data_IF_703729111191
#
_entry.id   IF_703729111191
#
_cell.length_a   1.000
_cell.length_b   1.000
_cell.length_c   1.000
_cell.angle_alpha   90.00
_cell.angle_beta   90.00
_cell.angle_gamma   90.00
#
_symmetry.space_group_name_H-M   'P 1'
#
loop_
_entity.id
_entity.type
_entity.pdbx_description
1 polymer ?
#
# COMPACT_ATOMS: atom_id res chain seq x y z
N UNK A 1 -8.09 -19.00 -10.24
CA UNK A 1 -7.29 -18.67 -11.06
C UNK A 1 -5.66 -18.36 -10.69
N UNK A 2 -4.81 -19.26 -11.21
CA UNK A 2 -3.35 -19.14 -11.06
C UNK A 2 -3.11 -17.47 -11.26
N UNK A 3 -2.39 -17.10 -10.73
CA UNK A 3 -1.72 -15.52 -10.62
C UNK A 3 -0.28 -15.72 -10.44
N UNK A 4 0.29 -15.12 -11.21
CA UNK A 4 2.20 -15.19 -11.02
C UNK A 4 2.49 -13.88 -10.55
N UNK A 5 3.07 -13.96 -9.30
CA UNK A 5 3.10 -13.17 -8.45
C UNK A 5 4.38 -12.67 -7.66
N UNK A 6 4.92 -11.38 -7.62
CA UNK A 6 6.50 -11.10 -6.71
C UNK A 6 6.35 -10.70 -5.45
N UNK A 7 6.56 -11.18 -4.10
CA UNK A 7 6.67 -10.61 -3.18
C UNK A 7 7.42 -9.72 -2.40
N UNK A 8 7.12 -8.89 -1.47
CA UNK A 8 8.07 -7.60 -1.10
C UNK A 8 9.53 -8.65 -0.93
N UNK A 9 9.45 -9.14 0.07
CA UNK A 9 10.67 -9.95 0.61
C UNK A 9 10.19 -11.66 0.95
N UNK A 10 11.14 -12.45 1.29
CA UNK A 10 11.07 -14.08 1.83
C UNK A 10 9.52 -14.38 2.54
N UNK A 11 9.33 -13.54 2.92
CA UNK A 11 7.92 -13.67 4.34
C UNK A 11 6.74 -14.39 3.37
N UNK A 12 6.60 -13.55 1.91
CA UNK A 12 5.46 -13.59 1.14
C UNK A 12 3.96 -13.04 1.49
N UNK A 13 3.92 -12.21 2.46
CA UNK A 13 3.12 -11.71 3.17
C UNK A 13 2.44 -10.31 2.16
N UNK A 14 3.11 -10.04 1.63
CA UNK A 14 2.72 -8.80 0.81
C UNK A 14 3.04 -8.51 -0.54
N UNK A 15 2.25 -8.97 -1.70
CA UNK A 15 2.26 -8.63 -2.72
C UNK A 15 3.01 -7.58 -3.40
N UNK A 16 4.25 -7.36 -3.84
CA UNK A 16 4.73 -6.15 -4.66
C UNK A 16 4.50 -5.74 -6.48
N UNK A 17 3.91 -6.98 -7.26
CA UNK A 17 3.38 -7.54 -8.55
C UNK A 17 2.72 -8.60 -9.21
N UNK A 18 2.00 -8.24 -10.01
CA UNK A 18 1.31 -9.63 -11.32
C UNK A 18 2.17 -9.31 -12.52
N UNK A 19 2.77 -10.59 -12.65
CA UNK A 19 3.02 -11.04 -14.05
C UNK A 19 2.46 -12.06 -14.77
N UNK A 20 2.60 -11.86 -16.20
CA UNK A 20 1.60 -12.82 -16.82
C UNK A 20 2.28 -14.45 -16.62
N UNK A 21 3.48 -14.53 -16.35
CA UNK A 21 4.09 -16.05 -16.08
C UNK A 21 5.23 -15.81 -15.12
N UNK A 22 5.69 -16.87 -14.67
CA UNK A 22 7.35 -16.99 -13.78
C UNK A 22 8.12 -16.51 -14.89
N UNK A 23 8.91 -15.38 -13.87
CA UNK A 23 9.79 -14.90 -13.98
C UNK A 23 10.97 -15.42 -13.64
N UNK A 24 12.55 -14.65 -14.30
CA UNK A 24 13.85 -14.96 -13.84
C UNK A 24 13.86 -14.73 -12.31
N UNK A 25 14.22 -15.97 -11.50
CA UNK A 25 14.25 -15.50 -9.72
C UNK A 25 15.40 -14.70 -9.25
N UNK A 26 15.99 -14.77 -10.60
CA UNK A 26 17.77 -13.87 -10.15
C UNK A 26 17.15 -12.32 -10.47
N UNK A 27 16.87 -11.61 -11.38
CA UNK A 27 16.30 -10.47 -11.17
C UNK A 27 15.26 -9.88 -11.01
N UNK A 28 13.74 -11.06 -10.45
CA UNK A 28 12.50 -10.85 -9.80
C UNK A 28 12.88 -11.96 -8.67
N UNK A 29 13.30 -11.53 -7.19
CA UNK A 29 13.26 -12.39 -6.32
C UNK A 29 12.10 -12.49 -5.75
N UNK A 30 11.98 -13.71 -4.55
CA UNK A 30 10.78 -13.70 -4.24
C UNK A 30 9.70 -13.89 -5.19
N UNK A 31 9.37 -14.92 -5.91
CA UNK A 31 8.09 -14.71 -7.07
C UNK A 31 7.36 -15.92 -5.99
N UNK A 32 6.03 -16.05 -6.69
CA UNK A 32 5.15 -17.24 -6.25
C UNK A 32 4.22 -17.26 -7.31
N UNK A 33 2.88 -18.04 -6.68
CA UNK A 33 1.91 -18.18 -7.55
C UNK A 33 0.88 -18.75 -6.18
N UNK A 34 -0.42 -17.48 -6.67
CA UNK A 34 -1.30 -17.09 -5.50
C UNK A 34 -2.75 -17.90 -6.55
N UNK A 35 -3.41 -18.07 -5.88
CA UNK A 35 -5.35 -17.74 -6.61
C UNK A 35 -5.79 -16.50 -6.13
N UNK A 36 -6.67 -16.81 -7.57
CA UNK A 36 -7.42 -15.18 -7.38
C UNK A 36 -8.44 -14.53 -6.27
N UNK A 37 -8.78 -15.49 -5.22
CA UNK A 37 -9.66 -15.86 -4.06
C UNK A 37 -8.06 -15.12 -3.32
N UNK A 38 -7.26 -15.63 -3.18
CA UNK A 38 -6.13 -15.18 -2.25
C UNK A 38 -6.01 -13.78 -1.47
N UNK A 39 -6.52 -13.81 -0.20
CA UNK A 39 -6.43 -12.15 0.60
C UNK A 39 -5.07 -11.35 0.40
N UNK A 40 -3.55 -11.95 0.21
CA UNK A 40 -2.86 -11.24 -0.13
C UNK A 40 -3.17 -10.76 -1.84
N UNK A 41 -3.58 -11.59 -2.51
CA UNK A 41 -3.42 -10.71 -3.89
C UNK A 41 -5.22 -9.67 -4.17
N UNK A 42 -6.59 -9.77 -3.34
CA UNK A 42 -7.25 -9.02 -2.64
C UNK A 42 -6.85 -7.70 -2.67
N UNK A 43 -5.95 -7.64 -1.39
CA UNK A 43 -5.19 -6.60 -1.05
C UNK A 43 -4.22 -5.81 -2.09
N UNK A 44 -3.92 -6.38 -2.90
CA UNK A 44 -3.06 -6.20 -4.00
C UNK A 44 -3.86 -5.20 -5.21
N UNK A 45 -4.74 -6.28 -5.67
CA UNK A 45 -5.74 -5.44 -6.61
C UNK A 45 -6.57 -4.43 -6.23
N UNK A 46 -6.83 -4.12 -4.91
CA UNK A 46 -8.01 -3.52 -3.78
C UNK A 46 -7.53 -2.50 -2.95
N UNK A 47 -6.19 -2.27 -2.98
CA UNK A 47 -5.21 -1.58 -1.63
C UNK A 47 -6.36 -0.96 -0.96
N UNK A 48 -6.58 -1.05 0.59
CA UNK A 48 -7.43 -0.07 1.38
C UNK A 48 -7.04 1.42 1.36
N UNK A 49 -7.95 1.88 1.82
CA UNK A 49 -8.07 3.96 1.32
C UNK A 49 -6.43 3.82 2.14
N UNK A 50 -5.99 4.98 1.93
CA UNK A 50 -4.93 5.49 3.34
C UNK A 50 -5.43 5.90 4.54
N UNK A 51 -4.83 5.63 5.22
CA UNK A 51 -6.00 5.88 6.57
C UNK A 51 -6.43 7.99 6.14
N UNK A 52 -7.54 8.09 5.88
CA UNK A 52 -7.69 9.53 6.42
C UNK A 52 -6.74 10.24 7.89
N UNK A 53 -6.68 10.85 7.65
CA UNK A 53 -5.61 11.95 8.92
C UNK A 53 -6.63 12.63 9.22
N UNK A 54 -6.36 12.18 11.04
CA UNK A 54 -7.47 12.53 11.79
C UNK A 54 -7.66 14.09 11.54
N UNK A 55 -8.99 14.36 11.58
CA UNK A 55 -9.50 15.77 11.30
C UNK A 55 -8.56 16.87 12.49
N UNK A 56 -8.43 16.32 13.14
CA UNK A 56 -7.64 17.73 14.44
C UNK A 56 -6.23 17.44 14.01
N UNK A 57 -5.33 16.48 13.31
CA UNK A 57 -4.70 16.47 13.03
C UNK A 57 -3.90 17.45 11.71
N UNK A 58 -5.12 17.15 10.65
CA UNK A 58 -5.66 18.06 9.94
C UNK A 58 -5.45 19.83 9.94
N UNK A 59 -6.09 19.91 10.87
CA UNK A 59 -6.61 20.97 11.89
C UNK A 59 -5.05 21.71 11.98
N UNK A 60 -4.08 20.78 13.05
CA UNK A 60 -3.05 21.27 13.77
C UNK A 60 -2.21 21.57 12.76
N UNK A 61 -2.28 20.96 12.01
CA UNK A 61 -1.25 21.16 10.52
C UNK A 61 -1.00 22.68 9.54
N UNK A 62 -2.27 22.59 9.56
CA UNK A 62 -2.94 23.99 8.58
C UNK A 62 -2.65 25.18 9.73
N UNK A 63 -3.06 25.08 11.03
CA UNK A 63 -2.69 26.27 12.23
C UNK A 63 -1.75 26.18 11.68
N UNK A 64 -0.75 25.38 11.98
CA UNK A 64 0.52 25.41 11.94
C UNK A 64 1.45 26.08 10.93
N UNK A 65 0.92 25.85 9.46
CA UNK A 65 1.01 26.53 8.59
C UNK A 65 0.73 27.69 7.98
N UNK A 66 -0.25 28.19 8.91
CA UNK A 66 -1.14 29.43 8.62
C UNK A 66 -1.38 29.78 9.91
N UNK A 67 -0.19 30.83 10.69
CA UNK A 67 -0.71 31.67 11.65
C UNK A 67 -1.31 32.69 11.89
N UNK A 68 -1.59 33.57 10.81
CA UNK A 68 -2.40 34.65 10.73
C UNK A 68 -3.53 33.70 11.24
N UNK A 69 -3.89 32.69 10.93
CA UNK A 69 -5.76 32.21 10.48
C UNK A 69 -5.86 31.79 11.98
N UNK A 70 -4.37 31.31 12.73
CA UNK A 70 -4.57 30.72 14.13
C UNK A 70 -4.20 32.01 15.04
N UNK A 71 -4.09 33.13 15.24
CA UNK A 71 -4.01 34.48 15.90
C UNK A 71 -5.90 34.88 15.88
N UNK A 72 -6.51 34.68 14.94
CA UNK A 72 -7.74 34.98 14.59
C UNK A 72 -8.73 33.89 15.90
N UNK A 73 -8.26 32.83 16.17
CA UNK A 73 -8.97 31.66 17.08
C UNK A 73 -7.95 31.54 18.58
N UNK A 74 -7.12 32.56 19.17
CA UNK A 74 -6.74 32.54 20.31
C UNK A 74 -7.49 33.77 20.73
#
# INVERSE_FOLDING_TARGET
MIKYVQFVDESRTQIQGEFGNSQDREVYPNQGEVEDDDPRYLEFINPPAPPSPDPIDKLREFLAANPDVAAILS
#
